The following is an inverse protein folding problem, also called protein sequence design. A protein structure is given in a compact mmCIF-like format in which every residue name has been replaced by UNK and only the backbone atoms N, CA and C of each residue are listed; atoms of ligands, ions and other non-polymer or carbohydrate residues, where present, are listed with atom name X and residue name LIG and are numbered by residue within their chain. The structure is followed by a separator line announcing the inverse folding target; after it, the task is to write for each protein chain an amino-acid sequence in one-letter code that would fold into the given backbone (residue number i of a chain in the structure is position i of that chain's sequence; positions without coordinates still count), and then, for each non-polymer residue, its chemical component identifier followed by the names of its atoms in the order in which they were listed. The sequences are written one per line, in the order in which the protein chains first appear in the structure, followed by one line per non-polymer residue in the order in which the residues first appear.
data_IF_149215348822
#
_entry.id   IF_149215348822
#
_cell.length_a   1.000
_cell.length_b   1.000
_cell.length_c   1.000
_cell.angle_alpha   90.00
_cell.angle_beta   90.00
_cell.angle_gamma   90.00
#
_symmetry.space_group_name_H-M   'P 1'
#
loop_
_entity.id
_entity.type
_entity.pdbx_description
1 polymer ?
#
# COMPACT_ATOMS: atom_id res chain seq x y z
N UNK A 1 0.72 -17.54 -24.63
CA UNK A 1 1.85 -17.19 -23.87
C UNK A 1 2.15 -16.75 -22.98
N UNK A 2 2.38 -17.31 -21.67
CA UNK A 2 2.68 -16.03 -20.05
C UNK A 2 4.23 -15.87 -20.15
N UNK A 3 4.69 -14.67 -20.12
CA UNK A 3 5.61 -14.15 -19.40
C UNK A 3 5.95 -13.83 -17.61
N UNK A 4 6.67 -14.62 -17.03
CA UNK A 4 6.93 -13.84 -15.39
C UNK A 4 7.96 -12.59 -15.22
N UNK A 5 7.02 -11.53 -15.15
CA UNK A 5 8.02 -9.81 -15.25
C UNK A 5 8.32 -9.18 -14.08
N UNK A 6 8.07 -9.85 -13.00
CA UNK A 6 8.08 -9.69 -11.67
C UNK A 6 7.97 -10.78 -10.67
N UNK A 7 8.78 -11.02 -9.56
CA UNK A 7 8.41 -12.08 -8.05
C UNK A 7 8.86 -11.49 -7.20
N UNK A 8 7.94 -11.23 -6.30
CA UNK A 8 8.22 -10.96 -4.78
C UNK A 8 8.54 -11.46 -4.06
N UNK A 9 10.26 -11.41 -3.78
CA UNK A 9 10.78 -12.36 -2.56
C UNK A 9 11.27 -12.05 -1.38
N UNK A 10 11.33 -12.27 -0.14
CA UNK A 10 11.42 -13.93 -0.11
C UNK A 10 9.60 -14.66 -0.41
N UNK A 11 9.98 -16.10 0.12
CA UNK A 11 8.45 -16.75 -0.24
C UNK A 11 8.29 -16.66 1.45
N UNK A 12 7.01 -16.23 1.17
CA UNK A 12 6.75 -16.75 3.25
C UNK A 12 5.57 -17.47 3.26
N UNK A 13 5.61 -18.49 3.97
CA UNK A 13 4.18 -19.30 3.42
C UNK A 13 3.61 -18.81 4.98
N UNK A 14 2.62 -18.37 4.30
CA UNK A 14 1.56 -17.36 5.78
C UNK A 14 0.45 -16.93 4.89
N UNK A 15 -1.03 -17.47 5.46
CA UNK A 15 -2.15 -17.08 4.67
C UNK A 15 -2.59 -15.70 5.11
N UNK A 16 -2.47 -14.79 5.32
CA UNK A 16 -2.73 -13.11 5.42
C UNK A 16 -1.36 -12.36 4.73
N UNK A 17 -2.25 -11.21 4.87
CA UNK A 17 -1.75 -9.79 4.32
C UNK A 17 -0.99 -10.02 3.00
N UNK A 18 -1.73 -10.55 2.14
CA UNK A 18 -1.04 -10.86 0.70
C UNK A 18 -0.60 -9.11 -0.19
N UNK A 19 -1.33 -8.27 0.25
CA UNK A 19 -1.47 -7.42 -0.91
C UNK A 19 -2.08 -7.28 -2.29
N UNK A 20 -1.18 -7.44 -3.30
CA UNK A 20 -1.44 -7.87 -4.28
C UNK A 20 -2.24 -6.83 -5.18
N UNK A 21 -2.64 -6.18 -5.19
CA UNK A 21 -3.44 -5.04 -6.00
C UNK A 21 -2.25 -4.35 -6.83
N UNK A 22 -2.71 -4.36 -8.10
CA UNK A 22 -2.23 -3.61 -8.74
C UNK A 22 -3.12 -2.45 -9.96
N UNK A 23 -2.24 -1.27 -10.50
CA UNK A 23 -2.22 -0.78 -11.46
C UNK A 23 -1.42 -0.04 -12.20
N UNK A 24 -1.84 0.35 -13.22
CA UNK A 24 -1.14 0.79 -14.91
C UNK A 24 -1.33 1.74 -14.55
N UNK A 25 -0.51 3.26 -14.42
CA UNK A 25 -0.45 4.55 -14.42
C UNK A 25 0.63 5.28 -15.41
N UNK A 26 0.84 5.72 -16.32
CA UNK A 26 1.11 6.09 -17.48
C UNK A 26 1.91 4.80 -17.84
N UNK A 27 3.20 4.45 -17.90
CA UNK A 27 4.16 3.43 -18.80
C UNK A 27 4.79 2.43 -17.47
N UNK A 28 4.03 2.45 -16.31
CA UNK A 28 4.19 1.52 -14.84
C UNK A 28 3.43 0.93 -14.82
N UNK A 29 3.80 -0.02 -14.13
CA UNK A 29 3.13 -0.85 -13.55
C UNK A 29 3.28 -0.62 -11.89
N UNK A 30 2.44 -0.22 -10.99
CA UNK A 30 2.52 -0.16 -9.91
C UNK A 30 1.96 -1.70 -8.87
N UNK A 31 2.41 -2.13 -7.87
CA UNK A 31 1.99 -3.57 -6.98
C UNK A 31 2.09 -3.13 -5.61
N UNK A 32 1.34 -3.24 -5.16
CA UNK A 32 1.32 -3.76 -3.53
C UNK A 32 1.21 -4.55 -3.37
N UNK A 33 2.53 -5.19 -2.18
CA UNK A 33 3.06 -6.53 -1.37
C UNK A 33 2.41 -6.51 -0.25
N UNK A 34 1.83 -7.37 0.37
CA UNK A 34 1.21 -6.93 1.87
C UNK A 34 2.24 -7.90 2.86
N UNK A 35 2.94 -7.52 4.25
CA UNK A 35 3.87 -7.92 4.90
C UNK A 35 3.52 -9.12 5.50
N UNK A 36 2.71 -10.04 5.06
CA UNK A 36 2.74 -11.58 5.03
C UNK A 36 2.63 -11.93 6.73
N UNK A 37 1.70 -11.21 7.21
CA UNK A 37 2.40 -11.21 9.08
C UNK A 37 3.78 -10.98 9.45
N UNK A 38 4.62 -11.22 8.69
CA UNK A 38 5.99 -10.54 9.75
C UNK A 38 6.12 -9.28 10.33
N UNK A 39 4.87 -8.58 9.57
CA UNK A 39 5.20 -7.41 10.54
C UNK A 39 6.70 -6.50 10.14
N UNK A 40 7.53 -5.86 10.81
CA UNK A 40 8.62 -5.65 10.88
C UNK A 40 9.38 -5.68 9.28
N UNK A 41 9.12 -6.53 8.44
CA UNK A 41 9.79 -7.27 7.42
C UNK A 41 9.28 -5.59 6.34
N UNK A 42 8.51 -5.01 6.81
CA UNK A 42 7.71 -3.84 5.46
C UNK A 42 9.03 -2.66 6.18
N UNK A 43 9.88 -2.77 6.85
CA UNK A 43 10.92 -1.61 6.97
C UNK A 43 12.33 -2.56 6.60
N UNK A 44 12.21 -3.17 6.26
CA UNK A 44 13.21 -4.37 5.46
C UNK A 44 13.64 -3.98 3.49
N UNK A 45 14.35 -2.67 3.34
CA UNK A 45 14.25 -2.36 1.47
C UNK A 45 15.11 -3.42 0.76
N UNK A 46 15.73 -4.61 1.62
CA UNK A 46 16.15 -5.16 0.11
C UNK A 46 15.31 -6.34 -0.06
N UNK A 47 13.93 -6.53 0.38
CA UNK A 47 12.72 -7.21 -0.17
C UNK A 47 12.02 -6.70 -0.74
N UNK A 48 10.56 -7.12 -1.46
CA UNK A 48 9.77 -6.71 -1.63
C UNK A 48 8.58 -6.79 -0.48
N UNK A 49 8.60 -7.17 0.28
CA UNK A 49 7.02 -7.32 1.43
C UNK A 49 7.21 -6.76 2.09
N UNK A 50 5.76 -6.12 1.96
CA UNK A 50 5.53 -4.43 3.00
C UNK A 50 5.56 -3.65 2.48
N UNK A 51 5.60 -3.55 0.87
CA UNK A 51 6.22 -2.37 -0.55
C UNK A 51 4.79 -2.46 -1.37
N UNK A 52 5.27 -1.05 -1.98
CA UNK A 52 4.92 -0.78 -3.36
C UNK A 52 5.51 -0.67 -4.25
N UNK A 53 5.98 -1.39 -5.36
CA UNK A 53 7.20 -1.69 -6.57
C UNK A 53 6.35 -0.78 -7.61
N UNK A 54 7.20 -0.08 -8.21
CA UNK A 54 7.39 0.42 -9.42
C UNK A 54 8.35 -0.19 -10.47
N UNK A 55 7.82 -0.70 -11.60
CA UNK A 55 8.02 -1.36 -12.98
C UNK A 55 7.94 -0.83 -13.94
N UNK A 56 8.37 -1.12 -15.19
CA UNK A 56 7.91 -0.99 -16.42
C UNK A 56 7.06 -2.03 -16.71
N UNK A 57 5.76 -1.82 -17.84
CA UNK A 57 5.16 -2.74 -18.43
C UNK A 57 6.15 -3.96 -19.29
N UNK A 58 7.32 -4.34 -19.25
CA UNK A 58 7.88 -4.99 -19.75
C UNK A 58 9.09 -5.99 -18.55
N UNK A 59 8.47 -5.71 -17.36
CA UNK A 59 9.37 -6.03 -16.10
C UNK A 59 10.75 -5.33 -15.56
N UNK A 60 11.41 -4.48 -16.84
CA UNK A 60 12.26 -3.77 -16.39
C UNK A 60 12.48 -2.82 -15.48
N UNK A 61 13.27 -2.14 -14.43
CA UNK A 61 13.59 -1.47 -13.23
C UNK A 61 13.23 -0.05 -14.27
N UNK A 62 12.22 1.01 -13.94
CA UNK A 62 12.47 2.38 -14.18
C UNK A 62 13.54 3.05 -13.54
N UNK A 63 14.66 4.20 -14.37
CA UNK A 63 15.77 4.55 -14.53
C UNK A 63 15.41 5.39 -12.90
N UNK A 64 14.35 6.20 -12.76
CA UNK A 64 14.05 7.05 -12.22
C UNK A 64 13.74 6.44 -10.58
N UNK A 65 13.40 5.18 -10.29
CA UNK A 65 12.61 4.53 -8.84
C UNK A 65 13.52 4.67 -7.73
N UNK A 66 13.51 5.34 -6.55
CA UNK A 66 14.06 6.10 -5.53
C UNK A 66 15.22 5.66 -5.36
N UNK A 67 14.90 4.21 -5.11
CA UNK A 67 16.66 3.47 -4.72
C UNK A 67 17.50 2.84 -5.81
N UNK A 68 17.18 3.05 -7.13
CA UNK A 68 17.92 2.20 -8.24
C UNK A 68 19.70 2.55 -8.17
N UNK A 69 19.87 3.42 -7.33
CA UNK A 69 21.40 4.22 -6.92
C UNK A 69 21.90 3.25 -5.68
N UNK A 70 20.74 3.02 -4.86
CA UNK A 70 21.48 2.10 -3.32
C UNK A 70 21.70 0.54 -3.83
N UNK A 71 22.88 0.07 -3.20
CA UNK A 71 22.98 -1.31 -3.64
C UNK A 71 22.33 -1.95 -2.26
N UNK A 72 22.34 -1.33 -1.61
CA UNK A 72 21.36 -1.84 0.20
C UNK A 72 19.44 -1.99 0.02
N UNK A 73 18.61 -1.64 -1.11
CA UNK A 73 18.01 -1.34 -1.38
C UNK A 73 17.52 -2.29 -3.13
N UNK A 74 16.14 -2.83 -2.50
CA UNK A 74 15.72 -3.56 -3.84
C UNK A 74 14.91 -2.68 -5.47
N UNK A 75 15.75 -1.98 -6.50
CA UNK A 75 15.85 -0.91 -7.10
C UNK A 75 13.81 -1.15 -7.27
N UNK A 76 13.26 -1.70 -7.51
CA UNK A 76 12.10 -2.05 -7.97
C UNK A 76 10.86 -1.54 -6.92
N UNK A 77 11.56 -1.13 -5.71
CA UNK A 77 10.68 -0.36 -4.64
C UNK A 77 10.25 0.73 -4.73
N UNK A 78 9.16 1.56 -4.54
CA UNK A 78 8.67 3.00 -4.67
C UNK A 78 8.59 3.37 -3.43
N UNK A 79 7.42 2.82 -2.67
CA UNK A 79 7.48 2.92 -1.11
C UNK A 79 6.96 1.63 -0.32
N UNK A 80 7.61 2.14 0.97
CA UNK A 80 7.80 0.50 2.27
C UNK A 80 6.60 1.45 3.36
N UNK A 81 6.74 0.16 4.04
CA UNK A 81 5.68 0.38 5.37
C UNK A 81 4.38 0.25 5.20
N UNK A 82 3.74 -0.61 4.45
CA UNK A 82 2.32 -0.86 4.43
C UNK A 82 2.42 -2.40 5.28
N UNK A 83 1.13 -2.59 5.61
CA UNK A 83 0.78 -3.87 5.76
C UNK A 83 0.04 -4.50 4.73
N UNK A 84 -1.17 -4.01 4.36
CA UNK A 84 -1.91 -4.92 3.46
C UNK A 84 -2.78 -3.99 2.86
N UNK A 85 -2.36 -3.72 1.44
CA UNK A 85 -3.31 -2.90 0.98
C UNK A 85 -4.31 -3.75 -0.07
N UNK A 86 -5.50 -2.84 0.01
CA UNK A 86 -6.35 -3.55 -0.67
C UNK A 86 -7.47 -3.10 -1.65
N UNK A 87 -6.77 -2.09 -1.52
CA UNK A 87 -6.96 -1.43 -3.13
C UNK A 87 -6.34 -0.63 -3.80
N UNK A 88 -6.10 -0.21 -4.86
CA UNK A 88 -5.55 0.90 -5.58
C UNK A 88 -5.68 1.19 -6.68
N UNK A 89 -5.96 2.42 -6.82
CA UNK A 89 -6.55 3.21 -8.07
C UNK A 89 -5.70 5.11 -8.50
N UNK A 90 -5.52 5.33 -9.75
CA UNK A 90 -5.18 6.24 -10.27
C UNK A 90 -6.21 7.73 -10.23
N UNK A 91 -6.22 8.37 -9.39
CA UNK A 91 -6.86 9.46 -9.62
C UNK A 91 -6.77 10.23 -10.78
N UNK A 92 -8.22 10.59 -11.40
CA UNK A 92 -7.76 11.13 -12.85
C UNK A 92 -7.59 12.26 -13.05
N UNK A 93 -8.10 13.08 -11.72
CA UNK A 93 -7.81 14.75 -11.72
C UNK A 93 -6.33 15.33 -11.01
N UNK A 94 -5.18 14.24 -10.43
CA UNK A 94 -4.44 15.29 -10.04
C UNK A 94 -3.43 13.39 -10.87
N UNK A 95 -3.59 13.30 -11.82
CA UNK A 95 -2.52 11.33 -11.65
C UNK A 95 -1.97 10.68 -10.79
N UNK A 96 -2.07 10.85 -9.04
CA UNK A 96 -1.86 10.53 -8.62
C UNK A 96 -2.34 9.14 -8.19
N UNK A 97 -1.51 8.47 -7.53
CA UNK A 97 -1.79 6.71 -7.10
C UNK A 97 -2.64 6.52 -5.65
N UNK A 98 -3.55 6.01 -5.28
CA UNK A 98 -3.77 6.08 -4.03
C UNK A 98 -4.12 4.41 -4.02
N UNK A 99 -4.02 3.93 -2.10
CA UNK A 99 -4.00 3.12 -2.25
C UNK A 99 -4.87 3.10 -0.71
N UNK A 100 -6.00 1.83 -0.41
CA UNK A 100 -6.41 1.70 0.93
C UNK A 100 -5.14 0.17 1.52
N UNK A 101 -5.22 0.81 2.72
CA UNK A 101 -4.67 -0.30 3.44
C UNK A 101 -4.84 -0.80 5.00
N UNK A 102 -5.16 -1.99 5.20
CA UNK A 102 -5.79 -2.58 6.37
C UNK A 102 -4.65 -2.71 7.57
N UNK A 103 -5.16 -1.64 8.73
CA UNK A 103 -4.96 -1.21 9.67
C UNK A 103 -5.07 -2.87 10.85
N UNK A 104 -4.56 -3.24 11.97
CA UNK A 104 -5.28 -4.11 12.40
C UNK A 104 -6.62 -3.48 13.71
N UNK A 105 -6.88 -3.78 14.58
CA UNK A 105 -7.87 -2.78 15.39
C UNK A 105 -8.36 -1.71 14.96
N UNK A 106 -7.20 -0.97 14.45
CA UNK A 106 -7.74 0.78 14.26
C UNK A 106 -6.18 0.85 13.15
N UNK A 107 -6.54 2.07 12.28
CA UNK A 107 -5.59 2.10 11.34
C UNK A 107 -5.91 2.25 9.89
N UNK A 108 -7.21 1.31 9.52
CA UNK A 108 -7.23 1.08 7.91
C UNK A 108 -7.49 2.84 7.71
N UNK A 109 -6.49 3.06 6.44
CA UNK A 109 -6.05 4.30 5.91
C UNK A 109 -6.75 4.29 4.28
N UNK A 110 -6.82 5.59 3.27
CA UNK A 110 -6.67 5.57 2.14
C UNK A 110 -5.36 6.52 2.25
N UNK A 111 -4.26 6.18 1.36
CA UNK A 111 -3.07 7.11 1.02
C UNK A 111 -2.09 7.07 -0.10
N UNK A 112 -1.17 8.52 -0.69
CA UNK A 112 -0.65 8.67 -1.87
C UNK A 112 0.29 7.50 -2.05
N UNK A 113 0.03 6.91 -2.96
CA UNK A 113 1.67 6.17 -3.42
C UNK A 113 2.58 7.41 -3.86
N UNK A 114 4.02 7.10 -2.83
CA UNK A 114 5.21 8.46 -2.91
C UNK A 114 5.97 7.91 -2.78
N UNK A 115 6.78 8.50 -4.19
CA UNK A 115 8.15 7.99 -4.18
C UNK A 115 9.27 8.62 -2.98
N UNK A 116 9.36 6.77 -2.55
CA UNK A 116 10.66 7.14 -1.32
C UNK A 116 10.26 7.23 0.08
N UNK A 117 8.98 6.76 0.16
CA UNK A 117 8.24 7.67 0.98
C UNK A 117 8.34 6.08 1.77
N UNK A 118 7.85 5.89 3.59
CA UNK A 118 7.24 5.20 4.51
C UNK A 118 6.31 5.42 5.10
N UNK A 119 5.60 4.63 5.12
CA UNK A 119 3.79 4.53 6.04
C UNK A 119 3.54 3.99 7.63
N UNK A 120 5.39 3.22 7.52
CA UNK A 120 6.03 2.96 9.16
C UNK A 120 6.10 1.36 9.74
N UNK A 121 4.70 1.04 8.82
CA UNK A 121 4.16 -0.37 9.53
C UNK A 121 5.50 -1.06 9.40
N UNK A 122 6.00 -2.04 10.73
CA UNK A 122 5.05 -1.76 11.99
C UNK A 122 5.65 -1.66 13.14
N UNK A 123 6.60 -0.05 12.83
CA UNK A 123 6.99 0.39 13.93
C UNK A 123 5.78 1.02 14.63
N UNK A 124 4.68 2.11 13.62
CA UNK A 124 3.69 2.94 14.01
C UNK A 124 2.40 2.54 13.57
N UNK A 125 1.51 2.83 14.21
CA UNK A 125 -0.34 2.12 13.86
C UNK A 125 -1.06 3.13 14.17
N UNK A 126 -2.00 3.40 13.06
CA UNK A 126 -2.80 4.82 13.66
C UNK A 126 -3.86 4.18 14.80
N UNK A 127 -4.11 2.76 14.75
CA UNK A 127 -5.05 2.76 15.99
C UNK A 127 -4.14 2.27 17.02
N UNK A 128 -2.67 2.22 17.11
CA UNK A 128 -1.58 2.08 18.32
C UNK A 128 -1.73 0.73 18.74
N UNK A 129 -3.03 -0.40 18.40
CA UNK A 129 -3.22 -1.96 18.89
C UNK A 129 -2.99 -2.86 18.10
N UNK A 130 -2.71 -3.94 18.49
CA UNK A 130 -3.38 -5.27 18.30
C UNK A 130 -4.75 -5.50 18.23
N UNK A 131 -5.14 -6.33 17.67
CA UNK A 131 -7.04 -7.06 18.28
C UNK A 131 -6.96 -7.65 19.78
N UNK A 132 -5.49 -8.28 20.09
CA UNK A 132 -5.40 -8.81 21.86
C UNK A 132 -5.17 -7.50 21.94
N UNK A 133 -5.33 -5.92 22.00
CA UNK A 133 -4.53 -4.98 22.60
C UNK A 133 -3.79 -4.91 22.70
N UNK A 134 -2.77 -5.56 22.87
CA UNK A 134 -1.10 -5.31 23.08
C UNK A 134 -0.38 -3.90 21.45
N UNK A 135 0.38 -3.05 22.29
CA UNK A 135 0.59 -2.43 21.76
C UNK A 135 1.42 -2.34 20.37
N UNK A 136 1.24 -1.79 19.52
CA UNK A 136 2.33 -2.19 17.88
C UNK A 136 3.32 -0.77 18.25
N UNK A 137 4.81 -1.58 18.12
CA UNK A 137 5.99 -0.90 17.90
C UNK A 137 6.08 -0.11 19.67
N UNK A 138 6.06 1.52 20.00
CA UNK A 138 5.64 1.76 20.97
C UNK A 138 3.82 2.31 21.20
N UNK A 139 3.11 1.94 20.72
CA UNK A 139 2.32 2.06 20.59
C UNK A 139 1.85 3.73 19.73
N UNK A 140 2.90 3.95 19.12
CA UNK A 140 2.47 5.56 18.46
C UNK A 140 1.95 5.57 17.31
N UNK A 141 0.81 6.46 16.88
CA UNK A 141 0.60 6.56 15.69
C UNK A 141 1.34 7.08 14.61
N UNK A 142 2.23 7.88 14.81
CA UNK A 142 3.08 8.54 13.69
C UNK A 142 4.26 8.71 14.16
N UNK A 143 5.32 8.72 13.54
CA UNK A 143 6.31 9.66 14.23
C UNK A 143 6.96 10.43 12.77
N UNK A 144 7.86 11.50 13.14
CA UNK A 144 8.75 12.44 12.30
C UNK A 144 9.47 11.13 11.28
N UNK A 145 9.22 11.94 9.76
CA UNK A 145 9.83 11.41 8.76
C UNK A 145 8.79 10.20 8.57
N UNK A 146 7.98 9.83 8.94
CA UNK A 146 6.75 8.83 7.72
C UNK A 146 5.78 9.83 7.19
N UNK A 147 5.36 9.13 6.13
CA UNK A 147 4.33 9.29 5.73
C UNK A 147 2.39 9.53 6.42
N UNK A 148 2.24 10.53 5.99
CA UNK A 148 0.62 11.02 6.89
C UNK A 148 -0.08 10.01 5.66
N UNK A 149 -1.15 9.11 6.03
CA UNK A 149 -2.28 8.88 5.43
C UNK A 149 -2.89 9.81 4.81
N UNK A 150 -3.97 9.95 3.75
CA UNK A 150 -4.77 10.98 3.70
C UNK A 150 -6.43 10.95 4.83
N UNK A 151 -6.80 9.58 4.64
CA UNK A 151 -7.70 9.58 5.63
C UNK A 151 -7.36 7.90 6.43
N UNK A 152 -8.23 8.12 7.46
CA UNK A 152 -7.75 6.91 8.79
C UNK A 152 -8.94 6.70 9.49
N UNK A 153 -8.98 5.29 9.65
CA UNK A 153 -10.25 4.83 10.71
C UNK A 153 -9.98 4.24 11.74
N UNK A 154 -10.32 4.84 12.83
CA UNK A 154 -10.43 4.54 14.41
C UNK A 154 -11.57 4.48 14.79
N UNK A 155 -12.09 2.90 14.63
CA UNK A 155 -11.76 1.74 14.93
C UNK A 155 -11.97 1.26 12.96
N UNK A 156 -11.03 0.24 12.29
CA UNK A 156 -10.92 -0.14 11.35
C UNK A 156 -12.47 -0.16 10.74
N UNK A 157 -12.61 -0.37 9.47
CA UNK A 157 -13.49 -0.55 8.98
C UNK A 157 -13.81 -1.65 7.98
N UNK A 158 -12.38 -2.34 7.90
CA UNK A 158 -12.27 -3.45 6.69
C UNK A 158 -12.37 -2.19 5.60
N UNK A 159 -11.85 -1.74 5.26
CA UNK A 159 -11.31 -1.24 3.70
C UNK A 159 -11.08 -1.96 3.27
N UNK A 160 -11.76 -2.34 2.04
CA UNK A 160 -11.49 -3.02 0.46
C UNK A 160 -10.78 -2.36 -0.16
N UNK A 161 -11.72 -2.79 -1.77
CA UNK A 161 -10.92 -2.07 -3.07
C UNK A 161 -11.23 -0.58 -2.87
N UNK A 162 -10.55 -0.11 -4.01
CA UNK A 162 -11.19 1.60 -3.95
C UNK A 162 -11.25 1.80 -5.59
N UNK A 163 -11.93 2.55 -6.15
CA UNK A 163 -11.97 3.35 -7.57
C UNK A 163 -12.18 4.82 -7.82
N UNK A 164 -11.64 5.03 -8.04
CA UNK A 164 -12.27 6.61 -8.58
C UNK A 164 -13.39 6.98 -9.63
N UNK A 165 -14.35 7.46 -9.35
CA UNK A 165 -15.46 6.84 -10.34
C UNK A 165 -15.53 7.84 -11.41
N UNK A 166 -15.51 7.65 -12.80
CA UNK A 166 -15.84 8.21 -13.76
C UNK A 166 -16.63 7.81 -15.21
N UNK A 167 -17.80 8.40 -14.86
CA UNK A 167 -18.64 7.88 -15.55
C UNK A 167 -20.07 8.82 -15.63
N UNK A 168 -20.90 8.55 -16.60
CA UNK A 168 -22.01 9.67 -17.14
C UNK A 168 -23.50 8.71 -15.88
N UNK A 169 -23.36 8.08 -15.25
CA UNK A 169 -25.00 7.42 -14.84
C UNK A 169 -25.13 8.18 -13.55
N UNK A 170 -23.77 8.54 -12.78
CA UNK A 170 -23.85 9.30 -11.81
C UNK A 170 -23.16 10.55 -11.37
N UNK A 171 -23.09 11.17 -12.24
CA UNK A 171 -22.84 12.40 -12.45
C UNK A 171 -21.88 13.79 -11.43
N UNK A 172 -23.34 12.95 -10.14
CA UNK A 172 -22.60 13.82 -8.34
C UNK A 172 -21.61 12.85 -7.78
N UNK A 173 -21.16 12.28 -8.63
CA UNK A 173 -19.93 11.20 -8.46
C UNK A 173 -18.19 11.06 -9.02
N UNK A 174 -18.60 12.06 -9.91
CA UNK A 174 -17.91 12.38 -10.76
C UNK A 174 -16.31 12.71 -10.15
N UNK A 175 -15.54 11.92 -10.68
CA UNK A 175 -14.33 12.33 -9.45
C UNK A 175 -14.30 11.69 -8.56
N UNK A 176 -14.97 11.15 -7.18
CA UNK A 176 -15.27 10.73 -6.23
C UNK A 176 -14.65 9.56 -6.00
N UNK A 177 -14.02 9.32 -4.89
CA UNK A 177 -13.29 7.97 -4.61
C UNK A 177 -14.34 7.10 -3.94
N UNK A 178 -14.36 6.23 -4.68
CA UNK A 178 -15.71 4.87 -3.84
C UNK A 178 -14.61 3.45 -3.24
N UNK A 179 -15.28 3.87 -2.19
CA UNK A 179 -14.11 3.00 -0.94
C UNK A 179 -15.27 1.64 -0.37
N UNK A 180 -15.35 0.63 -0.50
CA UNK A 180 -15.38 -0.44 -0.04
C UNK A 180 -15.48 -1.02 1.45
N UNK A 181 -16.55 -1.69 2.49
CA UNK A 181 -15.91 -1.87 3.63
C UNK A 181 -16.49 -3.09 4.04
N UNK A 182 -15.41 -4.01 4.13
CA UNK A 182 -16.09 -5.22 4.50
C UNK A 182 -16.86 -5.62 5.93
N UNK A 183 -16.13 -4.32 6.97
CA UNK A 183 -16.72 -4.77 8.11
C UNK A 183 -18.18 -4.38 8.20
N UNK A 184 -18.93 -3.18 7.12
CA UNK A 184 -19.80 -2.74 7.87
C UNK A 184 -21.44 -2.89 6.55
N UNK A 185 -20.31 -3.64 5.22
CA UNK A 185 -21.43 -4.25 3.80
C UNK A 185 -22.01 -3.13 3.42
N UNK A 186 -21.56 -1.69 2.89
CA UNK A 186 -21.44 -0.71 2.45
C UNK A 186 -20.16 0.01 1.65
#
# INVERSE_FOLDING_TARGET
DSQLIFEALPYITNGRHFGSRMTIKDEYLYVSIGERGKGMIAQDPSNAIGSIIRINKDGSIPKDNPYVQNPKWLPSIYQIGVRNPQGMDPDPLTNKVFISNHGPKGGDFIGEVKKGTNYGWKRVAWGGKNYSGSKIGEGKAWEPGLLKPNHIWVPSIGVGGIKFYQGELFPEWENALLIGSLKFQY
#
